data_IF_887308889147
#
_entry.id   IF_887308889147
#
_cell.length_a   1.000
_cell.length_b   1.000
_cell.length_c   1.000
_cell.angle_alpha   90.00
_cell.angle_beta   90.00
_cell.angle_gamma   90.00
#
_symmetry.space_group_name_H-M   'P 1'
#
loop_
_entity.id
_entity.type
_entity.pdbx_description
1 polymer ?
#
# COMPACT_ATOMS: atom_id res chain seq x y z
N UNK A 1 -18.97 -11.90 6.57
CA UNK A 1 -17.66 -11.03 7.39
C UNK A 1 -16.03 -11.15 6.88
N UNK A 2 -15.17 -10.61 5.88
CA UNK A 2 -13.87 -11.09 5.51
C UNK A 2 -13.29 -11.50 6.87
N UNK A 3 -12.59 -12.44 6.78
CA UNK A 3 -11.82 -13.28 8.21
C UNK A 3 -10.45 -12.37 7.64
N UNK A 4 -10.24 -11.64 8.85
CA UNK A 4 -8.56 -10.76 9.01
C UNK A 4 -7.74 -12.01 9.14
N UNK A 5 -6.59 -12.04 8.50
CA UNK A 5 -6.35 -13.35 7.91
C UNK A 5 -5.16 -13.12 8.92
N UNK A 6 -4.33 -14.02 9.62
CA UNK A 6 -3.87 -14.77 10.69
C UNK A 6 -2.58 -13.67 10.25
N UNK A 7 -1.84 -12.71 10.89
CA UNK A 7 -1.00 -11.91 10.77
C UNK A 7 0.13 -12.15 9.66
N UNK A 8 0.41 -11.67 8.67
CA UNK A 8 1.09 -12.28 7.26
C UNK A 8 2.57 -12.25 8.28
N UNK A 9 3.25 -13.94 8.17
CA UNK A 9 4.32 -13.86 8.70
C UNK A 9 5.42 -13.88 7.29
N UNK A 10 6.54 -13.07 7.58
CA UNK A 10 7.55 -13.42 6.68
C UNK A 10 7.63 -14.76 5.68
N UNK A 11 7.95 -15.35 4.66
CA UNK A 11 8.07 -16.65 4.81
C UNK A 11 9.46 -17.25 5.10
N UNK A 12 9.80 -16.68 5.01
CA UNK A 12 12.17 -16.77 5.18
C UNK A 12 12.04 -16.79 6.66
N UNK A 13 11.95 -15.55 7.57
CA UNK A 13 12.37 -15.04 8.90
C UNK A 13 11.21 -15.39 10.05
N UNK A 14 10.10 -15.89 9.37
CA UNK A 14 8.42 -16.08 10.35
C UNK A 14 8.12 -14.45 11.58
N UNK A 15 8.96 -13.45 11.54
CA UNK A 15 8.73 -12.20 11.61
C UNK A 15 7.15 -11.58 11.45
N UNK A 16 6.27 -11.09 12.17
CA UNK A 16 4.80 -10.23 12.01
C UNK A 16 5.18 -9.15 12.05
N UNK A 17 4.83 -8.73 11.42
CA UNK A 17 4.74 -7.14 10.83
C UNK A 17 4.60 -5.85 12.03
N UNK A 18 5.54 -6.36 13.49
CA UNK A 18 5.33 -5.15 14.90
C UNK A 18 6.48 -5.70 14.97
N UNK A 19 7.32 -4.30 15.26
CA UNK A 19 7.90 -4.00 16.00
C UNK A 19 9.43 -3.75 15.76
N UNK A 20 9.97 -5.02 15.28
CA UNK A 20 11.39 -5.66 14.95
C UNK A 20 11.80 -6.38 13.83
N UNK A 21 12.89 -6.35 12.98
CA UNK A 21 13.54 -6.25 11.81
C UNK A 21 14.57 -7.24 11.71
N UNK A 22 14.48 -8.40 11.84
CA UNK A 22 15.96 -9.17 11.08
C UNK A 22 16.70 -9.74 10.00
N UNK A 23 17.61 -9.49 10.12
CA UNK A 23 18.78 -9.26 9.14
C UNK A 23 18.34 -9.57 7.73
N UNK A 24 17.59 -10.82 8.04
CA UNK A 24 17.06 -11.34 6.45
C UNK A 24 15.55 -10.81 6.42
N UNK A 25 14.82 -9.91 6.92
CA UNK A 25 14.03 -9.27 6.18
C UNK A 25 14.45 -7.64 6.02
N UNK A 26 15.69 -7.14 6.40
CA UNK A 26 15.83 -6.22 5.59
C UNK A 26 16.41 -6.25 4.14
N UNK A 27 17.39 -7.40 4.21
CA UNK A 27 17.61 -8.07 2.65
C UNK A 27 16.92 -8.05 1.88
N UNK A 28 15.57 -8.12 2.09
CA UNK A 28 14.33 -8.13 0.96
C UNK A 28 14.76 -7.30 0.04
N UNK A 29 14.74 -7.99 -1.48
CA UNK A 29 14.34 -7.41 -2.70
C UNK A 29 13.51 -5.99 -2.54
N UNK A 30 13.88 -4.98 -3.10
CA UNK A 30 13.09 -3.87 -2.80
C UNK A 30 12.04 -4.10 -4.13
N UNK A 31 10.47 -4.49 -3.90
CA UNK A 31 9.66 -4.47 -5.11
C UNK A 31 9.24 -3.21 -5.44
N UNK A 32 10.00 -3.25 -7.20
CA UNK A 32 9.57 -1.97 -7.60
C UNK A 32 8.12 -2.42 -8.35
N UNK A 33 7.51 -1.44 -8.34
CA UNK A 33 5.81 -1.01 -9.01
C UNK A 33 6.09 0.41 -9.43
N UNK A 34 4.88 0.21 -10.28
CA UNK A 34 4.73 1.84 -10.96
C UNK A 34 3.86 2.48 -9.82
N UNK A 35 4.61 3.78 -9.67
CA UNK A 35 4.33 5.22 -8.42
C UNK A 35 4.14 6.08 -8.76
N UNK A 36 4.08 6.46 -10.13
CA UNK A 36 3.88 7.16 -10.83
C UNK A 36 2.22 8.02 -10.48
N UNK A 37 2.07 9.60 -10.33
CA UNK A 37 1.11 10.64 -10.13
C UNK A 37 1.92 11.56 -9.01
N UNK A 38 0.84 12.17 -8.06
CA UNK A 38 0.98 13.01 -7.27
C UNK A 38 0.88 12.49 -5.58
N UNK A 39 1.71 13.89 -5.00
CA UNK A 39 1.92 12.87 -3.72
C UNK A 39 0.23 13.27 -3.67
N UNK A 40 -0.47 12.75 -1.98
CA UNK A 40 -1.64 12.89 -2.13
C UNK A 40 -2.58 12.42 -2.38
N UNK A 41 -2.37 12.13 -3.83
CA UNK A 41 -3.64 11.57 -4.96
C UNK A 41 -3.58 9.92 -5.07
N UNK A 42 -2.49 8.98 -4.58
CA UNK A 42 -2.94 8.00 -5.02
C UNK A 42 -2.92 7.13 -4.10
N UNK A 43 -3.52 5.94 -4.85
CA UNK A 43 -4.22 5.38 -3.50
C UNK A 43 -3.29 3.82 -3.00
N UNK A 44 -4.43 3.20 -1.86
CA UNK A 44 -3.47 2.94 -1.13
C UNK A 44 -2.51 1.35 -1.70
N UNK A 45 -3.37 0.67 -2.44
CA UNK A 45 -2.19 -0.42 -3.14
C UNK A 45 -1.24 0.31 -4.14
N UNK A 46 -0.99 1.45 -4.50
CA UNK A 46 0.11 2.44 -4.97
C UNK A 46 1.37 1.98 -3.97
N UNK A 47 0.52 2.70 -2.76
CA UNK A 47 1.47 2.95 -1.47
C UNK A 47 2.21 1.54 -0.79
N UNK A 48 1.24 0.28 -0.93
CA UNK A 48 1.39 -0.77 -0.17
C UNK A 48 1.88 -1.71 -1.57
N UNK A 49 2.38 -0.79 -2.67
CA UNK A 49 3.25 -1.45 -3.80
C UNK A 49 2.65 -3.24 -4.58
N UNK A 50 1.36 -3.25 -4.41
CA UNK A 50 0.41 -3.85 -5.03
C UNK A 50 1.08 -4.59 -6.44
N UNK A 51 0.70 -5.29 -6.93
CA UNK A 51 1.15 -5.59 -8.79
C UNK A 51 -0.01 -5.03 -8.90
N UNK A 52 -1.31 -5.57 -9.00
CA UNK A 52 -2.70 -6.04 -9.67
C UNK A 52 -2.96 -4.13 -9.24
N UNK A 53 -2.47 -3.33 -10.24
CA UNK A 53 -2.68 -1.60 -10.18
C UNK A 53 -3.74 -1.39 -11.53
N UNK A 54 -5.16 -1.31 -11.54
CA UNK A 54 -6.35 -1.16 -11.93
C UNK A 54 -6.50 0.18 -12.33
N UNK A 55 -7.82 0.68 -13.05
CA UNK A 55 -8.16 1.53 -13.16
C UNK A 55 -8.69 2.30 -12.21
N UNK A 56 -9.33 1.07 -11.01
CA UNK A 56 -9.75 2.45 -9.02
C UNK A 56 -8.76 2.87 -8.72
N UNK A 57 -7.55 3.14 -9.28
CA UNK A 57 -6.86 3.78 -8.93
C UNK A 57 -7.07 5.46 -9.09
N UNK A 58 -7.99 6.02 -10.51
CA UNK A 58 -8.69 7.01 -11.06
C UNK A 58 -9.74 7.57 -9.97
N UNK A 59 -10.00 6.38 -9.75
CA UNK A 59 -11.73 6.52 -9.18
C UNK A 59 -11.10 7.14 -7.43
N UNK A 60 -10.42 6.17 -7.49
CA UNK A 60 -9.50 6.98 -5.69
C UNK A 60 -8.89 8.38 -5.81
N UNK A 61 -8.72 8.74 -7.04
CA UNK A 61 -7.65 10.31 -7.35
C UNK A 61 -9.14 11.34 -7.65
N UNK A 62 -10.05 10.65 -8.23
CA UNK A 62 -11.23 11.67 -8.52
C UNK A 62 -11.80 11.66 -7.07
N UNK A 63 -12.28 10.81 -6.12
CA UNK A 63 -12.65 10.90 -4.83
C UNK A 63 -11.85 11.69 -3.89
N UNK A 64 -10.23 11.86 -3.58
CA UNK A 64 -9.79 12.76 -3.14
C UNK A 64 -10.05 14.30 -3.40
N UNK A 65 -9.74 14.54 -4.79
CA UNK A 65 -10.57 15.99 -5.28
C UNK A 65 -11.73 16.08 -4.89
N UNK A 66 -12.64 15.02 -5.27
CA UNK A 66 -13.96 15.65 -4.76
C UNK A 66 -14.04 15.94 -3.58
N UNK A 67 -13.08 15.37 -2.09
CA UNK A 67 -13.22 15.79 -1.01
C UNK A 67 -12.55 16.96 -0.57
N UNK A 68 -11.69 17.70 -1.57
CA UNK A 68 -11.12 18.69 -1.30
C UNK A 68 -12.17 19.89 -1.17
N UNK A 69 -13.10 19.64 -3.02
CA UNK A 69 -13.80 20.50 -3.15
C UNK A 69 -14.73 20.64 -1.98
N UNK A 70 -15.33 19.66 -1.46
CA UNK A 70 -16.39 19.55 -0.27
C UNK A 70 -15.55 20.22 1.47
N UNK A 71 -14.06 19.78 1.67
CA UNK A 71 -13.62 20.06 2.80
C UNK A 71 -13.14 21.89 2.66
N UNK A 72 -13.71 22.30 1.27
CA UNK A 72 -12.99 23.93 1.35
C UNK A 72 -11.42 23.82 1.14
N UNK A 73 -10.35 22.61 0.93
CA UNK A 73 -9.63 23.05 0.83
C UNK A 73 -8.90 23.07 -0.76
#
# INVERSE_FOLDING_TARGET
MPTRPPFIKHPKCGCTSFAEVCDICKELPVKHVNKAGTPGYRAPEILLRFDEQTTEIDIFAAGVTMLSFLLKK
#
